data_IF_296854738911
#
_entry.id   IF_296854738911
#
_cell.length_a   1.000
_cell.length_b   1.000
_cell.length_c   1.000
_cell.angle_alpha   90.00
_cell.angle_beta   90.00
_cell.angle_gamma   90.00
#
_symmetry.space_group_name_H-M   'P 1'
#
loop_
_entity.id
_entity.type
_entity.pdbx_description
1 polymer ?
#
# COMPACT_ATOMS: atom_id res chain seq x y z
N UNK A 1 -0.79 -3.68 1.27
CA UNK A 1 -2.12 -2.69 0.51
C UNK A 1 -3.70 -3.61 1.31
N UNK A 2 -3.78 -4.37 1.24
CA UNK A 2 -5.63 -4.54 1.69
C UNK A 2 -5.58 -4.10 3.03
N UNK A 3 -4.25 -4.31 4.24
CA UNK A 3 -4.97 -3.56 5.27
C UNK A 3 -4.83 -2.01 5.15
N UNK A 4 -4.32 -1.76 4.48
CA UNK A 4 -4.27 0.10 3.82
C UNK A 4 -5.67 0.11 3.67
N UNK A 5 -5.91 -0.24 2.48
CA UNK A 5 -7.37 -0.24 1.93
C UNK A 5 -8.14 -0.43 2.88
N UNK A 6 -9.01 -1.55 3.76
CA UNK A 6 -9.57 -1.98 4.49
C UNK A 6 -9.45 -0.92 5.79
N UNK A 7 -8.72 -0.44 6.50
CA UNK A 7 -8.21 0.81 7.45
C UNK A 7 -8.69 2.12 7.05
N UNK A 8 -8.30 2.30 5.98
CA UNK A 8 -9.01 3.74 5.09
C UNK A 8 -10.44 4.04 5.03
N UNK A 9 -10.80 2.80 4.31
CA UNK A 9 -12.58 3.17 4.03
C UNK A 9 -13.20 2.77 5.51
N UNK A 10 -13.16 2.35 6.20
CA UNK A 10 -13.38 1.68 7.88
C UNK A 10 -13.18 3.76 8.44
N UNK A 11 -11.88 4.16 8.67
CA UNK A 11 -11.84 5.49 8.80
C UNK A 11 -12.70 6.39 8.32
N UNK A 12 -13.21 7.02 7.02
CA UNK A 12 -13.96 7.49 5.99
C UNK A 12 -15.24 7.14 6.91
N UNK A 13 -16.03 5.27 6.83
CA UNK A 13 -17.11 5.70 7.26
C UNK A 13 -17.28 5.89 8.82
N UNK A 14 -16.00 5.47 9.62
CA UNK A 14 -16.15 6.31 10.76
C UNK A 14 -16.19 7.94 11.01
N UNK A 15 -16.37 8.57 9.78
CA UNK A 15 -15.49 9.76 9.82
C UNK A 15 -14.60 10.55 10.98
N UNK A 16 -13.73 9.79 10.40
CA UNK A 16 -12.01 9.89 10.92
C UNK A 16 -11.27 9.81 10.17
N UNK A 17 -11.05 11.09 8.93
CA UNK A 17 -10.55 11.31 7.89
C UNK A 17 -9.04 11.53 8.32
N UNK A 18 -8.74 11.79 9.61
CA UNK A 18 -7.04 11.54 9.38
C UNK A 18 -7.00 10.41 9.74
N UNK A 19 -7.11 9.26 10.14
CA UNK A 19 -6.78 8.01 10.79
C UNK A 19 -6.55 7.63 9.29
N UNK A 20 -7.63 7.92 8.21
CA UNK A 20 -7.57 7.41 6.67
C UNK A 20 -6.37 7.74 6.12
N UNK A 21 -5.95 8.96 6.27
CA UNK A 21 -4.82 9.82 5.71
C UNK A 21 -3.88 8.69 5.89
N UNK A 22 -3.12 8.79 7.54
CA UNK A 22 -2.53 8.30 8.44
C UNK A 22 -2.40 6.89 7.97
N UNK A 23 -3.02 5.89 7.54
CA UNK A 23 -2.87 4.73 7.35
C UNK A 23 -2.33 4.65 5.86
N UNK A 24 -2.77 5.77 4.87
CA UNK A 24 -2.31 5.80 3.64
C UNK A 24 -0.47 6.36 3.88
N UNK A 25 -0.05 7.26 4.74
CA UNK A 25 1.14 7.57 4.48
C UNK A 25 1.72 6.22 5.09
N UNK A 26 1.58 5.94 6.28
CA UNK A 26 2.75 5.15 7.48
C UNK A 26 2.58 3.31 6.99
N UNK A 27 1.32 3.36 6.38
CA UNK A 27 1.26 1.68 5.80
C UNK A 27 1.20 1.46 4.26
N UNK A 28 -0.06 2.32 3.44
CA UNK A 28 0.37 2.39 1.93
C UNK A 28 1.23 2.77 1.47
N UNK A 29 1.96 3.78 1.40
CA UNK A 29 3.38 4.20 0.60
C UNK A 29 4.36 3.58 1.08
N UNK A 30 5.02 2.78 1.89
CA UNK A 30 6.00 1.70 2.06
C UNK A 30 5.54 0.43 1.25
N UNK A 31 4.33 0.24 1.46
CA UNK A 31 3.66 -1.30 1.03
C UNK A 31 3.73 -0.73 -0.87
N UNK A 32 3.72 0.50 -1.16
CA UNK A 32 3.56 0.83 -2.38
C UNK A 32 4.72 0.51 -3.15
N UNK A 33 5.98 1.18 -2.70
CA UNK A 33 6.98 1.25 -2.78
C UNK A 33 7.64 -0.53 -2.53
N UNK A 34 7.19 -1.00 -1.42
CA UNK A 34 8.06 -2.41 -1.73
C UNK A 34 6.99 -3.18 -2.75
N UNK A 35 6.14 -3.13 -3.35
CA UNK A 35 5.27 -3.84 -4.51
C UNK A 35 6.22 -3.65 -5.96
N UNK A 36 6.51 -2.15 -6.00
CA UNK A 36 7.32 -1.53 -7.17
C UNK A 36 8.82 -2.42 -7.22
N UNK A 37 9.20 -2.45 -6.15
CA UNK A 37 10.34 -3.17 -5.63
C UNK A 37 10.58 -4.56 -6.04
N UNK A 38 9.41 -4.97 -5.81
CA UNK A 38 8.97 -6.73 -5.90
C UNK A 38 8.64 -7.05 -7.27
N UNK A 39 7.96 -6.51 -7.84
CA UNK A 39 7.71 -5.90 -9.59
C UNK A 39 9.24 -5.89 -10.23
N UNK A 40 9.87 -4.86 -10.10
CA UNK A 40 11.00 -4.80 -10.45
C UNK A 40 11.72 -6.14 -10.47
N UNK A 41 11.75 -6.54 -9.73
CA UNK A 41 12.48 -7.75 -9.52
C UNK A 41 12.41 -9.43 -9.93
N UNK A 42 10.88 -9.36 -9.84
CA UNK A 42 10.22 -10.72 -10.50
C UNK A 42 10.59 -10.29 -12.61
N UNK A 43 10.15 -9.38 -12.97
CA UNK A 43 10.62 -8.51 -14.02
C UNK A 43 11.59 -9.02 -14.65
N UNK A 44 12.51 -8.53 -13.77
CA UNK A 44 14.75 -8.65 -13.86
C UNK A 44 14.74 -10.09 -14.06
N UNK A 45 13.90 -11.09 -13.01
CA UNK A 45 14.19 -12.89 -13.17
C UNK A 45 13.26 -13.18 -14.27
N UNK A 46 12.48 -12.56 -14.97
CA UNK A 46 11.86 -13.06 -16.37
C UNK A 46 12.42 -13.04 -17.32
N UNK A 47 13.10 -11.64 -17.08
CA UNK A 47 14.26 -11.34 -18.35
C UNK A 47 15.80 -12.05 -18.63
N UNK A 48 15.82 -12.81 -17.34
CA UNK A 48 17.06 -13.75 -17.25
C UNK A 48 17.09 -15.15 -17.40
N UNK A 49 15.51 -15.60 -17.55
CA UNK A 49 15.19 -16.85 -17.84
C UNK A 49 15.33 -17.50 -19.37
#
# INVERSE_FOLDING_TARGET
>A
MLLTVQNFIGSFLEYEPRAAYMFLLVTGLPSLVLLGVAWQLAARRVKKA
#
